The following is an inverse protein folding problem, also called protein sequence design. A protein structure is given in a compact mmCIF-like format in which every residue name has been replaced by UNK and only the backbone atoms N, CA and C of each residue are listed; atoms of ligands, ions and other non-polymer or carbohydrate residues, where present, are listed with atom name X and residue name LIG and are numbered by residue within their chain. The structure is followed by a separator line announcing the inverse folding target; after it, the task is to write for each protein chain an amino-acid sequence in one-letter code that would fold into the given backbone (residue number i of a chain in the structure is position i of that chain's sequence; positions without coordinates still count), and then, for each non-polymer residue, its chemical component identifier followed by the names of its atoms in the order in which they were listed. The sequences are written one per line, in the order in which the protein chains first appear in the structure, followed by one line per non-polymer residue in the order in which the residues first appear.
data_IF_568719356640
#
_entry.id   IF_568719356640
#
_cell.length_a   1.000
_cell.length_b   1.000
_cell.length_c   1.000
_cell.angle_alpha   90.00
_cell.angle_beta   90.00
_cell.angle_gamma   90.00
#
_symmetry.space_group_name_H-M   'P 1'
#
loop_
_entity.id
_entity.type
_entity.pdbx_description
1 polymer ?
#
# COMPACT_ATOMS: atom_id res chain seq x y z
N UNK A 1 -0.93 -14.18 6.80
CA UNK A 1 0.26 -14.72 7.37
C UNK A 1 0.32 -15.99 6.35
N UNK A 2 -0.63 -16.85 6.38
CA UNK A 2 -0.60 -18.32 5.93
C UNK A 2 -0.62 -18.34 4.38
N UNK A 3 -0.59 -17.05 3.45
CA UNK A 3 -0.70 -17.27 1.98
C UNK A 3 0.26 -16.20 1.27
N UNK A 4 0.55 -15.20 1.70
CA UNK A 4 1.33 -14.26 1.33
C UNK A 4 3.18 -14.46 1.48
N UNK A 5 3.30 -15.26 0.31
CA UNK A 5 5.15 -15.62 -0.27
C UNK A 5 5.52 -14.39 -0.95
N UNK A 6 6.89 -13.96 -0.69
CA UNK A 6 7.60 -13.12 -1.03
C UNK A 6 8.22 -13.63 -2.25
N UNK A 7 7.97 -12.74 -3.04
CA UNK A 7 8.64 -13.46 -4.60
C UNK A 7 10.29 -13.15 -4.19
N UNK A 8 11.22 -13.94 -5.12
CA UNK A 8 12.76 -13.92 -5.02
C UNK A 8 13.28 -12.29 -5.85
N UNK A 9 12.15 -11.79 -6.62
CA UNK A 9 12.19 -10.61 -7.60
C UNK A 9 11.89 -9.60 -6.61
N UNK A 10 11.26 -9.71 -5.31
CA UNK A 10 10.95 -8.41 -4.57
C UNK A 10 11.22 -8.20 -3.65
N UNK A 11 12.01 -9.09 -3.07
CA UNK A 11 13.00 -8.98 -1.54
C UNK A 11 13.73 -9.61 -1.74
N UNK A 12 15.08 -9.15 -0.92
CA UNK A 12 16.30 -10.20 -0.70
C UNK A 12 16.24 -11.36 0.05
N UNK A 13 15.66 -11.45 0.71
CA UNK A 13 15.10 -12.74 1.62
C UNK A 13 13.73 -13.03 0.88
N UNK A 14 13.50 -14.26 -0.09
CA UNK A 14 12.18 -14.69 -0.79
C UNK A 14 11.81 -15.79 1.01
N UNK A 15 10.55 -15.37 0.92
CA UNK A 15 10.29 -16.24 2.07
C UNK A 15 8.79 -15.76 2.60
N UNK A 16 7.66 -16.90 3.32
CA UNK A 16 6.53 -16.55 3.58
C UNK A 16 6.80 -15.44 4.74
N UNK A 17 5.82 -14.17 3.83
CA UNK A 17 5.37 -13.27 4.88
C UNK A 17 4.77 -13.41 6.19
N UNK A 18 5.76 -12.75 7.10
CA UNK A 18 5.12 -13.09 8.37
C UNK A 18 5.22 -11.87 9.24
N UNK A 19 4.02 -11.08 9.54
CA UNK A 19 3.65 -9.94 10.20
C UNK A 19 4.78 -9.25 11.64
N UNK A 20 5.41 -10.70 12.28
CA UNK A 20 6.18 -10.93 13.38
C UNK A 20 7.44 -10.19 12.66
N UNK A 21 8.00 -10.05 11.62
CA UNK A 21 8.98 -9.53 11.54
C UNK A 21 9.15 -7.74 10.90
N UNK A 22 8.01 -7.40 11.32
CA UNK A 22 7.36 -5.71 10.57
C UNK A 22 6.40 -5.56 11.96
N UNK A 23 6.55 -5.43 12.82
CA UNK A 23 5.34 -5.56 13.55
C UNK A 23 4.83 -4.46 13.80
N UNK A 24 5.11 -3.19 13.42
CA UNK A 24 4.68 -1.82 13.23
C UNK A 24 3.80 -1.75 12.34
N UNK A 25 3.78 -2.56 11.41
CA UNK A 25 2.42 -2.73 10.33
C UNK A 25 1.45 -3.76 10.44
N UNK A 26 1.60 -4.10 11.72
CA UNK A 26 0.46 -5.11 12.23
C UNK A 26 -1.20 -4.14 12.62
N UNK A 27 -1.01 -2.99 13.13
CA UNK A 27 -2.45 -2.49 13.32
C UNK A 27 -2.30 -1.81 11.69
N UNK A 28 -1.70 -1.30 11.00
CA UNK A 28 -1.86 -0.98 9.82
C UNK A 28 -2.95 -2.13 9.50
N UNK A 29 -2.40 -3.28 9.03
CA UNK A 29 -2.99 -4.45 8.40
C UNK A 29 -4.33 -4.66 9.21
N UNK A 30 -4.54 -4.35 10.51
CA UNK A 30 -5.39 -4.82 10.92
C UNK A 30 -6.91 -3.65 10.87
N UNK A 31 -6.26 -2.29 10.77
CA UNK A 31 -7.25 -1.43 10.51
C UNK A 31 -7.85 -1.73 8.86
N UNK A 32 -6.64 -2.11 8.10
CA UNK A 32 -7.49 -2.40 6.48
C UNK A 32 -8.64 -3.77 6.51
N UNK A 33 -8.77 -4.59 7.35
CA UNK A 33 -10.02 -5.34 7.55
C UNK A 33 -11.47 -4.68 7.75
N UNK A 34 -12.19 -5.19 7.11
CA UNK A 34 -13.63 -5.15 7.18
C UNK A 34 -14.58 -5.12 8.31
N UNK A 35 -13.90 -5.88 9.85
CA UNK A 35 -14.01 -5.68 10.83
C UNK A 35 -13.69 -4.26 11.72
N UNK A 36 -12.56 -3.69 10.98
CA UNK A 36 -11.87 -2.31 11.79
C UNK A 36 -13.02 -1.26 11.24
N UNK A 37 -14.17 -0.18 11.82
CA UNK A 37 -14.10 0.87 11.49
C UNK A 37 -13.75 1.76 10.37
N UNK A 38 -12.38 2.02 10.87
CA UNK A 38 -11.73 3.27 10.18
C UNK A 38 -11.65 2.70 8.47
N UNK A 39 -11.92 3.78 7.98
CA UNK A 39 -12.22 3.89 6.56
C UNK A 39 -10.98 4.59 5.35
N UNK A 40 -10.33 5.17 6.47
CA UNK A 40 -8.77 6.03 5.71
C UNK A 40 -8.00 5.70 6.65
N UNK A 41 -6.57 5.39 6.05
CA UNK A 41 -5.44 4.67 6.77
C UNK A 41 -4.18 5.58 5.27
N UNK A 42 -3.74 6.47 6.77
CA UNK A 42 -2.29 7.28 5.96
C UNK A 42 -1.30 6.75 6.73
N UNK A 43 -0.35 6.14 5.58
CA UNK A 43 1.26 5.52 6.08
C UNK A 43 1.85 6.10 5.76
N UNK A 44 2.77 7.77 6.46
CA UNK A 44 4.03 8.28 6.23
C UNK A 44 4.67 7.45 6.50
N UNK A 45 6.08 6.91 5.66
CA UNK A 45 6.95 5.78 6.09
C UNK A 45 8.53 6.30 5.70
N UNK A 46 9.30 5.91 5.95
CA UNK A 46 10.66 5.49 5.29
C UNK A 46 10.55 4.69 4.47
N UNK A 47 11.83 4.49 3.54
CA UNK A 47 12.12 3.94 2.24
C UNK A 47 12.14 2.84 2.86
N UNK A 48 12.01 1.70 2.29
CA UNK A 48 12.56 0.17 2.86
C UNK A 48 11.59 -0.61 3.75
N UNK A 49 10.82 0.10 4.44
CA UNK A 49 9.93 -0.32 5.71
C UNK A 49 8.37 -1.42 5.26
N UNK A 50 8.26 -1.82 4.38
CA UNK A 50 7.55 -2.80 3.52
C UNK A 50 5.92 -2.48 3.59
N UNK A 51 6.01 -1.09 3.19
CA UNK A 51 4.81 -0.70 2.99
C UNK A 51 3.66 -1.22 1.48
N UNK A 52 5.09 -1.39 0.40
CA UNK A 52 4.26 -1.81 -0.79
C UNK A 52 3.77 -3.21 -0.61
N UNK A 53 4.61 -4.03 0.41
CA UNK A 53 4.37 -5.70 0.24
C UNK A 53 2.95 -5.07 1.14
N UNK A 54 2.37 -4.35 2.45
CA UNK A 54 1.46 -4.59 2.78
C UNK A 54 -0.06 -4.16 2.17
N UNK A 55 0.23 -3.29 1.08
CA UNK A 55 -0.60 -2.97 0.07
C UNK A 55 -0.97 -4.19 -0.58
N UNK A 56 0.08 -4.96 -1.27
CA UNK A 56 -0.20 -6.10 -1.87
C UNK A 56 -0.78 -6.85 -0.81
N UNK A 57 -0.44 -7.63 0.29
CA UNK A 57 -1.02 -8.09 1.13
C UNK A 57 -2.30 -8.08 1.48
N UNK A 58 -2.81 -6.83 1.10
CA UNK A 58 -4.10 -6.52 1.38
C UNK A 58 -4.87 -6.52 0.27
N UNK A 59 -4.07 -6.47 -0.85
CA UNK A 59 -4.75 -6.76 -2.16
C UNK A 59 -5.09 -8.05 -2.15
N UNK A 60 -4.31 -9.34 -1.76
CA UNK A 60 -4.67 -10.81 -2.19
C UNK A 60 -5.65 -10.99 -0.85
N UNK A 61 -5.93 -9.90 0.42
CA UNK A 61 -6.76 -10.41 1.38
C UNK A 61 -7.96 -9.67 0.64
N UNK A 62 -8.34 -8.92 0.13
CA UNK A 62 -9.73 -8.08 -0.54
C UNK A 62 -10.01 -9.54 -1.62
N UNK A 63 -9.11 -10.30 -2.45
CA UNK A 63 -9.45 -11.08 -3.52
C UNK A 63 -9.66 -12.68 -2.91
N UNK A 64 -9.41 -13.00 -1.43
CA UNK A 64 -9.81 -13.81 -0.90
C UNK A 64 -10.74 -13.73 -0.08
N UNK A 65 -10.66 -13.34 1.07
CA UNK A 65 -11.03 -12.85 1.99
C UNK A 65 -12.55 -12.15 2.29
N UNK A 66 -12.44 -10.92 1.33
CA UNK A 66 -13.02 -9.79 1.63
C UNK A 66 -13.61 -8.99 0.13
N UNK A 67 -13.78 -10.04 -0.63
CA UNK A 67 -14.19 -9.45 -2.29
C UNK A 67 -14.78 -8.04 -2.49
N UNK A 68 -14.88 -7.49 -3.85
CA UNK A 68 -15.22 -5.91 -4.17
C UNK A 68 -14.71 -5.69 -4.79
N UNK A 69 -14.90 -4.19 -5.36
CA UNK A 69 -14.44 -3.66 -6.71
C UNK A 69 -13.24 -2.87 -5.86
N UNK A 70 -11.28 -2.86 -6.18
CA UNK A 70 -10.54 -2.09 -5.82
C UNK A 70 -10.11 -1.38 -7.06
N UNK A 71 -9.32 -0.18 -6.81
CA UNK A 71 -8.75 0.36 -7.44
C UNK A 71 -7.15 0.39 -6.75
N UNK A 72 -6.20 0.44 -7.11
CA UNK A 72 -4.70 0.56 -7.40
C UNK A 72 -4.40 1.62 -8.13
N UNK A 73 -3.60 2.95 -7.30
CA UNK A 73 -3.05 4.03 -7.92
C UNK A 73 -1.80 3.95 -7.44
N UNK A 74 -1.01 3.87 -9.14
CA UNK A 74 0.56 4.43 -8.81
C UNK A 74 0.88 5.46 -9.29
N UNK A 75 2.06 6.42 -9.09
CA UNK A 75 2.58 7.40 -10.05
C UNK A 75 2.36 7.69 -11.08
N UNK A 76 2.43 6.30 -11.74
CA UNK A 76 2.46 6.27 -13.20
C UNK A 76 1.97 5.07 -13.86
N UNK A 77 1.26 4.79 -15.12
CA UNK A 77 0.90 4.08 -15.48
C UNK A 77 1.79 3.38 -16.11
N UNK A 78 2.96 3.25 -16.55
CA UNK A 78 4.30 2.64 -16.19
C UNK A 78 4.59 1.81 -15.27
N UNK A 79 4.51 2.57 -13.80
CA UNK A 79 5.41 1.55 -12.41
C UNK A 79 3.71 0.69 -12.43
N UNK A 80 2.68 0.80 -13.14
CA UNK A 80 1.24 0.43 -12.45
C UNK A 80 1.34 -0.78 -13.12
N UNK A 81 1.81 -1.08 -14.42
CA UNK A 81 2.11 -2.16 -15.10
C UNK A 81 3.68 -2.88 -14.80
N UNK A 82 4.68 -2.13 -14.06
CA UNK A 82 5.44 -2.46 -13.43
C UNK A 82 5.45 -3.54 -12.41
N UNK A 83 4.41 -3.13 -11.33
CA UNK A 83 4.07 -3.64 -10.23
C UNK A 83 2.89 -4.64 -10.29
N UNK A 84 2.01 -5.17 -11.32
CA UNK A 84 1.50 -5.78 -11.81
C UNK A 84 2.15 -6.97 -12.25
N UNK A 85 3.66 -7.23 -12.99
CA UNK A 85 3.93 -8.15 -13.07
C UNK A 85 5.03 -8.52 -12.53
N UNK A 86 5.96 -7.35 -11.37
CA UNK A 86 6.53 -7.89 -10.96
C UNK A 86 6.10 -8.25 -9.68
N UNK A 87 5.17 -8.00 -9.32
CA UNK A 87 4.67 -8.06 -7.72
C UNK A 87 3.64 -8.67 -7.86
N UNK A 88 2.67 -8.93 -8.68
CA UNK A 88 1.13 -8.71 -8.30
C UNK A 88 0.96 -10.81 -8.75
N UNK A 89 1.83 -10.37 -10.31
CA UNK A 89 0.93 -11.60 -10.69
C UNK A 89 1.68 -12.96 -10.29
N UNK A 90 3.17 -12.68 -9.64
CA UNK A 90 3.85 -13.88 -8.81
C UNK A 90 3.38 -14.28 -7.49
N UNK A 91 2.62 -13.19 -6.93
CA UNK A 91 1.83 -13.42 -5.56
C UNK A 91 0.61 -14.10 -5.84
N UNK A 92 -0.02 -13.53 -6.51
CA UNK A 92 -1.36 -14.97 -7.67
C UNK A 92 -0.57 -16.46 -7.57
N UNK A 93 0.53 -15.82 -8.67
CA UNK A 93 0.29 -17.78 -9.17
C UNK A 93 0.66 -18.34 -7.93
N UNK A 94 1.73 -18.05 -6.76
CA UNK A 94 2.17 -18.50 -5.93
C UNK A 94 1.52 -19.18 -4.69
N UNK A 95 0.46 -18.13 -4.77
CA UNK A 95 -0.86 -18.11 -3.59
C UNK A 95 -1.58 -19.33 -3.91
N UNK A 96 -2.14 -20.38 -3.75
CA UNK A 96 -3.19 -21.32 -4.15
C UNK A 96 -4.22 -21.16 -4.01
N UNK A 97 -4.41 -20.22 -3.03
CA UNK A 97 -5.96 -19.66 -2.45
C UNK A 97 -6.23 -18.39 -3.48
N UNK A 98 -5.01 -17.62 -3.92
CA UNK A 98 -5.25 -16.69 -4.91
C UNK A 98 -5.92 -17.37 -6.50
N UNK A 99 -4.66 -18.04 -6.78
CA UNK A 99 -4.80 -18.76 -7.79
C UNK A 99 -6.13 -19.54 -8.36
N UNK A 100 -6.39 -19.73 -7.32
CA UNK A 100 -8.19 -20.92 -7.51
C UNK A 100 -8.94 -19.26 -7.90
N UNK A 101 -8.94 -17.96 -7.75
CA UNK A 101 -10.05 -17.14 -7.65
C UNK A 101 -9.54 -16.27 -8.76
N UNK A 102 -8.29 -15.69 -9.55
CA UNK A 102 -8.01 -15.42 -10.62
C UNK A 102 -7.60 -16.23 -10.97
N UNK A 103 -8.03 -16.50 -12.71
CA UNK A 103 -7.52 -16.68 -13.60
C UNK A 103 -6.70 -16.25 -14.30
N UNK A 104 -5.63 -17.04 -15.15
CA UNK A 104 -4.32 -15.95 -15.64
C UNK A 104 -4.90 -15.52 -16.69
N UNK A 105 -4.28 -14.79 -17.40
CA UNK A 105 -4.18 -13.44 -18.08
C UNK A 105 -4.43 -14.46 -19.72
N UNK A 106 -5.16 -14.82 -20.29
CA UNK A 106 -5.16 -15.43 -21.73
C UNK A 106 -5.45 -13.86 -23.02
N UNK A 107 -4.90 -14.41 -23.74
CA UNK A 107 -4.97 -12.91 -24.78
C UNK A 107 -6.77 -13.02 -25.21
N UNK A 108 -7.26 -14.00 -25.17
CA UNK A 108 -9.14 -14.10 -25.36
C UNK A 108 -9.78 -13.63 -24.05
N UNK A 109 -9.19 -13.85 -22.93
CA UNK A 109 -10.25 -13.45 -22.11
C UNK A 109 -10.08 -11.90 -21.68
N UNK A 110 -10.93 -11.11 -21.83
CA UNK A 110 -11.16 -9.41 -21.47
C UNK A 110 -11.05 -9.32 -19.83
N UNK A 111 -11.34 -9.69 -19.32
CA UNK A 111 -11.35 -9.82 -17.65
C UNK A 111 -10.39 -9.59 -17.02
N UNK A 112 -9.09 -10.78 -17.49
CA UNK A 112 -7.44 -10.37 -16.94
C UNK A 112 -6.53 -10.21 -17.77
N UNK A 113 -6.09 -8.63 -18.02
CA UNK A 113 -5.22 -8.13 -18.58
C UNK A 113 -4.35 -7.78 -17.62
N UNK A 114 -3.23 -7.00 -17.99
CA UNK A 114 -2.26 -7.16 -17.27
C UNK A 114 -2.21 -5.15 -16.33
N UNK A 115 -3.45 -4.76 -15.94
CA UNK A 115 -3.88 -3.47 -15.51
C UNK A 115 -5.29 -4.20 -14.70
N UNK A 116 -5.66 -5.29 -14.81
CA UNK A 116 -7.27 -5.82 -14.42
C UNK A 116 -7.18 -7.12 -14.02
N UNK A 117 -7.69 -7.38 -13.06
CA UNK A 117 -7.46 -8.69 -12.58
C UNK A 117 -9.24 -9.02 -12.08
N UNK A 118 -10.15 -9.66 -13.16
CA UNK A 118 -11.24 -10.38 -12.07
C UNK A 118 -11.00 -11.84 -11.05
N UNK A 119 -11.69 -11.58 -10.07
CA UNK A 119 -12.01 -12.90 -9.47
C UNK A 119 -13.61 -12.30 -8.82
N UNK A 120 -13.93 -13.75 -8.44
CA UNK A 120 -15.27 -13.73 -7.81
C UNK A 120 -16.18 -13.02 -6.79
N UNK A 121 -16.45 -12.07 -7.13
CA UNK A 121 -17.13 -11.03 -6.15
C UNK A 121 -16.35 -9.58 -6.25
N UNK A 122 -15.33 -9.92 -7.24
CA UNK A 122 -14.83 -8.47 -7.45
C UNK A 122 -13.83 -8.00 -8.54
N UNK A 123 -13.31 -7.12 -8.78
CA UNK A 123 -12.35 -6.97 -9.81
C UNK A 123 -10.92 -5.36 -9.34
N UNK A 124 -9.85 -5.95 -9.08
CA UNK A 124 -8.82 -4.79 -8.73
C UNK A 124 -8.13 -4.76 -10.27
N UNK A 125 -8.61 -3.07 -10.34
CA UNK A 125 -7.76 -2.05 -11.60
C UNK A 125 -7.06 -1.50 -11.39
N UNK A 126 -5.86 -1.44 -11.64
CA UNK A 126 -4.58 -0.49 -11.75
C UNK A 126 -4.45 0.03 -12.63
N UNK A 127 -4.08 1.76 -12.15
CA UNK A 127 -3.88 2.82 -13.08
C UNK A 127 -3.06 3.95 -12.67
N UNK A 128 -2.47 4.56 -13.07
CA UNK A 128 -1.55 5.88 -13.33
C UNK A 128 -2.29 7.04 -12.36
N UNK A 129 -1.64 7.75 -11.51
CA UNK A 129 -2.11 8.83 -10.99
C UNK A 129 -2.17 10.21 -11.59
N UNK A 130 -1.27 10.11 -13.16
CA UNK A 130 -1.58 10.79 -14.55
C UNK A 130 -2.71 10.60 -15.42
N UNK A 131 -3.40 9.77 -14.83
CA UNK A 131 -4.86 9.54 -16.09
C UNK A 131 -5.86 9.60 -15.07
N UNK A 132 -6.73 11.13 -15.34
CA UNK A 132 -8.07 11.12 -15.17
C UNK A 132 -9.00 10.07 -15.31
N UNK A 133 -8.96 9.55 -16.55
CA UNK A 133 -10.53 8.58 -16.84
C UNK A 133 -9.74 6.87 -16.56
N UNK A 134 -7.91 6.48 -16.34
CA UNK A 134 -8.31 6.06 -15.09
C UNK A 134 -8.66 5.77 -14.06
N UNK A 135 -8.64 7.10 -13.02
CA UNK A 135 -9.24 7.07 -11.78
C UNK A 135 -10.51 7.50 -11.76
N UNK A 136 -11.01 7.32 -12.56
CA UNK A 136 -12.39 7.54 -12.71
C UNK A 136 -13.39 6.47 -13.31
N UNK A 137 -12.28 5.16 -13.75
CA UNK A 137 -13.10 4.21 -14.47
C UNK A 137 -14.22 3.07 -13.81
N UNK A 138 -14.40 3.32 -12.72
CA UNK A 138 -15.07 2.21 -11.67
C UNK A 138 -15.20 3.12 -10.64
N UNK A 139 -16.47 2.72 -9.93
CA UNK A 139 -17.26 2.38 -8.57
C UNK A 139 -15.78 1.43 -7.96
N UNK A 140 -15.33 2.24 -6.77
CA UNK A 140 -14.52 1.33 -6.22
C UNK A 140 -15.11 0.85 -4.52
N UNK A 141 -15.10 0.13 -3.92
CA UNK A 141 -14.87 -0.27 -2.77
C UNK A 141 -13.65 -0.11 -1.90
N UNK A 142 -12.43 -0.34 -1.97
CA UNK A 142 -11.09 -0.21 -1.40
C UNK A 142 -10.03 0.34 -2.75
N UNK A 143 -9.71 1.39 -2.35
CA UNK A 143 -8.67 2.68 -3.02
C UNK A 143 -7.40 2.20 -2.52
N UNK A 144 -6.53 1.89 -3.24
CA UNK A 144 -4.90 1.99 -2.30
C UNK A 144 -4.10 2.77 -3.46
N UNK A 145 -3.93 3.73 -2.45
CA UNK A 145 -2.22 4.86 -3.02
C UNK A 145 -1.30 4.76 -2.67
N UNK A 146 -0.61 4.36 -3.50
CA UNK A 146 1.07 3.78 -3.18
C UNK A 146 1.71 5.01 -4.08
N UNK A 147 2.92 5.54 -3.08
CA UNK A 147 3.49 6.61 -3.00
C UNK A 147 3.17 8.00 -3.45
N UNK A 148 1.75 8.56 -3.20
CA UNK A 148 1.35 9.57 -3.11
C UNK A 148 1.82 11.07 -3.36
N UNK A 149 3.55 11.28 -2.82
CA UNK A 149 3.84 12.21 -2.97
C UNK A 149 4.64 12.62 -4.31
N UNK A 150 4.62 10.94 -5.00
CA UNK A 150 4.87 11.44 -6.11
C UNK A 150 3.91 11.78 -7.36
N UNK A 151 2.45 11.62 -7.01
CA UNK A 151 1.25 11.73 -7.90
C UNK A 151 1.44 13.65 -8.52
N UNK A 152 1.51 13.76 -9.24
CA UNK A 152 1.29 15.04 -10.24
C UNK A 152 0.17 16.18 -9.41
N UNK A 153 0.22 16.80 -9.53
CA UNK A 153 -0.85 17.95 -8.76
C UNK A 153 -2.40 18.11 -9.20
N UNK A 154 -2.01 17.37 -10.73
CA UNK A 154 -3.61 17.77 -11.31
C UNK A 154 -3.49 16.12 -12.37
N UNK A 155 -4.26 15.39 -12.56
CA UNK A 155 -4.71 14.03 -13.28
C UNK A 155 -5.03 14.75 -14.47
N UNK A 156 -4.60 14.37 -15.77
CA UNK A 156 -4.89 15.48 -17.09
C UNK A 156 -5.71 16.77 -17.06
N UNK A 157 -5.03 17.72 -16.11
CA UNK A 157 -5.87 18.75 -15.64
C UNK A 157 -6.98 18.96 -15.31
N UNK A 158 -7.70 17.73 -14.86
CA UNK A 158 -9.00 17.07 -14.25
C UNK A 158 -8.88 17.70 -12.84
N UNK A 159 -7.90 17.20 -11.97
CA UNK A 159 -7.87 17.86 -10.41
C UNK A 159 -7.16 16.78 -9.82
N UNK A 160 -7.14 16.73 -8.36
CA UNK A 160 -5.86 16.29 -7.27
C UNK A 160 -6.54 14.57 -7.60
N UNK A 161 -5.55 13.87 -8.20
CA UNK A 161 -5.50 12.29 -8.32
C UNK A 161 -6.30 11.54 -7.17
N UNK A 162 -5.42 11.74 -6.09
CA UNK A 162 -6.45 11.42 -4.65
C UNK A 162 -7.85 11.97 -4.58
N UNK A 163 -8.34 13.32 -4.64
CA UNK A 163 -9.40 12.99 -4.67
C UNK A 163 -10.65 12.90 -5.86
N UNK A 164 -9.89 12.33 -6.38
CA UNK A 164 -10.67 11.53 -7.77
C UNK A 164 -10.64 10.17 -7.77
N UNK A 165 -9.82 9.55 -7.36
CA UNK A 165 -10.15 8.15 -6.91
C UNK A 165 -10.98 8.24 -5.26
N UNK A 166 -10.75 8.50 -4.98
CA UNK A 166 -11.49 8.80 -3.41
C UNK A 166 -13.02 8.90 -3.35
N UNK A 167 -13.45 9.78 -4.53
CA UNK A 167 -14.55 9.91 -5.23
C UNK A 167 -15.53 8.93 -5.45
N UNK A 168 -14.46 7.65 -5.74
CA UNK A 168 -15.18 6.18 -6.46
C UNK A 168 -15.69 5.47 -5.47
N UNK A 169 -15.48 5.83 -4.12
CA UNK A 169 -15.96 5.04 -3.30
C UNK A 169 -17.13 5.70 -2.46
N UNK A 170 -17.58 6.40 -3.20
CA UNK A 170 -19.34 7.57 -2.64
C UNK A 170 -20.38 6.63 -2.41
N UNK A 171 -20.10 5.30 -3.43
CA UNK A 171 -21.09 4.23 -3.82
C UNK A 171 -21.01 3.03 -2.44
N UNK A 172 -19.75 3.14 -1.44
CA UNK A 172 -19.62 2.34 -1.03
C UNK A 172 -19.32 3.29 0.90
N UNK A 173 -19.74 4.30 0.71
CA UNK A 173 -19.80 5.17 2.10
C UNK A 173 -19.54 4.17 3.48
N UNK A 174 -19.95 3.46 3.52
CA UNK A 174 -19.94 2.67 4.74
C UNK A 174 -19.03 1.39 4.87
N UNK A 175 -19.15 1.12 3.73
CA UNK A 175 -17.77 -0.28 3.77
C UNK A 175 -16.83 0.15 3.39
N UNK A 176 -16.06 1.60 2.81
CA UNK A 176 -14.68 2.01 1.94
C UNK A 176 -14.07 1.71 2.76
N UNK A 177 -12.56 0.95 2.37
CA UNK A 177 -11.35 1.73 2.68
C UNK A 177 -10.40 2.38 1.91
N UNK A 178 -9.88 3.02 2.15
CA UNK A 178 -8.37 3.95 1.79
C UNK A 178 -7.11 3.90 2.07
N UNK A 179 -6.42 3.32 1.88
CA UNK A 179 -5.12 3.04 2.37
C UNK A 179 -4.16 3.92 1.48
N UNK A 180 -3.77 4.92 1.82
CA UNK A 180 -2.45 5.68 1.33
C UNK A 180 -1.05 5.71 2.21
N UNK A 181 -0.21 5.74 1.03
CA UNK A 181 1.08 5.25 1.88
C UNK A 181 2.15 6.11 0.58
N UNK A 182 3.39 6.79 1.27
CA UNK A 182 4.43 7.12 1.02
C UNK A 182 5.80 7.73 1.83
N UNK A 183 6.57 7.49 1.41
CA UNK A 183 7.65 8.75 1.83
C UNK A 183 7.26 10.06 1.87
N UNK A 184 7.49 10.90 3.11
CA UNK A 184 7.27 12.29 3.09
C UNK A 184 8.80 13.45 1.65
N UNK A 185 8.12 13.98 1.00
CA UNK A 185 8.98 14.57 0.11
C UNK A 185 9.75 15.54 1.22
N UNK A 186 9.15 16.91 0.67
CA UNK A 186 10.01 18.17 1.33
C UNK A 186 8.52 18.47 2.08
N UNK A 187 8.91 18.91 3.50
CA UNK A 187 8.20 19.79 4.82
C UNK A 187 7.46 20.55 4.66
N UNK A 188 6.16 20.47 4.87
CA UNK A 188 4.86 21.35 4.95
C UNK A 188 4.39 21.47 3.41
N UNK A 189 4.73 20.44 1.78
CA UNK A 189 4.48 20.42 0.78
C UNK A 189 4.07 18.83 0.73
N UNK A 190 4.66 17.95 1.19
CA UNK A 190 4.10 16.85 1.34
C UNK A 190 2.71 16.49 1.76
N UNK A 191 2.11 15.72 0.45
CA UNK A 191 0.89 15.00 0.42
C UNK A 191 0.73 14.49 1.66
N UNK A 192 1.38 13.08 1.74
CA UNK A 192 1.53 12.23 2.70
C UNK A 192 1.56 12.75 4.36
N UNK A 193 2.32 14.02 4.40
CA UNK A 193 2.97 14.39 6.30
C UNK A 193 1.18 15.52 6.23
N UNK A 194 0.61 16.23 5.61
CA UNK A 194 -0.47 16.54 5.27
C UNK A 194 -1.68 15.62 5.67
N UNK A 195 -1.72 14.73 5.68
CA UNK A 195 -2.41 13.52 5.58
C UNK A 195 -2.26 12.75 6.99
N UNK A 196 -0.96 12.58 7.15
CA UNK A 196 -0.60 12.16 8.67
C UNK A 196 -1.15 13.07 9.52
N UNK A 197 -1.02 14.65 9.47
CA UNK A 197 -1.37 15.97 10.36
C UNK A 197 -2.52 15.67 10.45
N UNK A 198 -3.78 15.34 9.40
CA UNK A 198 -4.70 14.74 9.35
C UNK A 198 -5.85 14.04 10.50
N UNK A 199 -4.73 12.99 10.55
CA UNK A 199 -4.72 11.84 11.12
C UNK A 199 -5.12 11.76 12.65
N UNK A 200 -5.36 10.60 13.38
CA UNK A 200 -4.96 10.29 15.10
C UNK A 200 -3.53 10.31 15.16
N UNK A 201 -2.39 10.59 14.07
CA UNK A 201 -0.89 10.31 14.41
C UNK A 201 -0.50 9.75 14.98
N UNK A 202 -0.47 8.00 14.88
CA UNK A 202 0.00 7.13 15.46
C UNK A 202 1.04 6.87 15.45
N UNK A 203 2.07 6.31 16.60
CA UNK A 203 3.75 6.54 15.81
C UNK A 203 3.83 4.81 16.94
N UNK A 204 4.96 4.20 16.25
CA UNK A 204 5.58 3.00 16.64
C UNK A 204 6.54 3.72 17.71
N UNK A 205 5.74 2.72 18.88
CA UNK A 205 6.82 3.18 20.26
C UNK A 205 7.89 1.76 20.17
N UNK A 206 8.87 1.80 20.23
CA UNK A 206 10.00 0.89 21.14
C UNK A 206 10.38 0.80 22.32
N UNK A 207 10.79 -0.43 23.39
CA UNK A 207 11.08 0.28 24.46
C UNK A 207 12.98 0.38 24.03
N UNK A 208 13.46 1.12 25.33
CA UNK A 208 14.36 1.40 25.31
C UNK A 208 15.24 0.00 25.80
N UNK A 209 16.32 -0.81 25.27
CA UNK A 209 16.62 -1.64 25.40
C UNK A 209 17.55 -1.64 27.08
N UNK A 210 18.17 -0.49 27.76
CA UNK A 210 18.86 -0.67 28.91
C UNK A 210 17.71 -0.44 30.01
N UNK A 211 16.58 0.96 29.75
CA UNK A 211 15.60 1.26 31.03
C UNK A 211 14.11 0.74 30.94
N UNK A 212 13.70 0.45 29.52
CA UNK A 212 12.76 -0.37 29.07
C UNK A 212 11.63 1.00 28.68
N UNK A 213 12.03 2.22 28.80
CA UNK A 213 11.27 3.17 28.73
C UNK A 213 11.05 3.37 27.10
N UNK A 214 9.63 3.42 27.10
CA UNK A 214 8.61 3.27 25.78
C UNK A 214 9.31 4.74 24.85
N UNK A 215 9.48 4.54 23.45
CA UNK A 215 10.18 5.65 22.88
C UNK A 215 9.64 5.48 21.33
N UNK A 216 9.20 6.53 20.29
CA UNK A 216 9.57 6.22 18.96
C UNK A 216 10.80 6.61 18.33
N UNK A 217 11.31 6.09 17.81
CA UNK A 217 12.02 6.58 17.18
C UNK A 217 12.44 7.95 15.57
N UNK A 218 13.89 8.78 16.17
CA UNK A 218 13.89 10.10 15.21
C UNK A 218 15.08 10.15 15.21
N UNK A 219 15.09 10.35 14.02
CA UNK A 219 16.96 10.68 13.60
C UNK A 219 17.78 11.34 13.67
N UNK A 220 16.94 12.42 14.34
CA UNK A 220 17.68 13.35 14.64
C UNK A 220 18.31 13.29 16.49
N UNK A 221 17.81 12.21 16.76
CA UNK A 221 18.46 11.48 18.25
C UNK A 221 19.83 10.79 17.66
N UNK A 222 19.94 10.24 16.42
CA UNK A 222 21.22 9.36 16.21
C UNK A 222 22.46 10.01 16.09
N UNK A 223 23.26 9.52 16.81
CA UNK A 223 24.72 10.09 16.87
C UNK A 223 25.69 9.34 16.67
N UNK A 224 26.75 9.54 15.67
CA UNK A 224 27.85 8.72 15.35
C UNK A 224 29.06 9.76 15.66
N UNK A 225 30.15 8.89 15.67
CA UNK A 225 31.54 9.84 15.28
C UNK A 225 31.76 10.52 13.73
N UNK A 226 32.33 11.30 13.47
CA UNK A 226 32.32 11.49 11.48
C UNK A 226 33.47 10.21 11.47
N UNK A 227 32.94 9.99 10.45
CA UNK A 227 33.48 8.98 9.79
C UNK A 227 33.40 7.46 10.26
N UNK A 228 33.03 7.25 11.14
CA UNK A 228 33.03 6.48 12.44
C UNK A 228 31.37 5.89 12.19
N UNK A 229 30.53 5.02 11.32
CA UNK A 229 29.47 4.65 11.79
C UNK A 229 29.00 3.59 12.47
N UNK A 230 29.96 2.78 12.93
CA UNK A 230 30.30 1.74 13.39
C UNK A 230 30.04 2.38 15.50
N UNK A 231 30.16 4.39 15.73
CA UNK A 231 29.77 4.41 16.98
C UNK A 231 28.64 5.14 16.87
N UNK A 232 27.47 4.32 16.33
CA UNK A 232 26.55 4.78 15.65
C UNK A 232 25.63 4.38 16.89
N UNK A 233 25.14 5.37 18.12
CA UNK A 233 24.38 5.44 19.30
C UNK A 233 22.87 6.28 19.13
N UNK A 234 21.78 5.56 19.76
CA UNK A 234 20.72 6.23 20.29
C UNK A 234 20.60 7.38 21.44
N UNK A 235 20.22 8.25 21.82
CA UNK A 235 20.19 9.08 22.35
C UNK A 235 18.73 9.94 22.99
#
# INVERSE_FOLDING_TARGET
DQHAGLSARATAEPKRWRTAWKPYLREIIDALSQRCPTQRISFMKAAGVGAAEAGNNWIGFVIHHAPGPMLAVLPSLELAKRTSRGRLDPLIAESPALRERVNPARSRDAGNSMLSKEFPGGILVLTGANSATGLRSMPARYVFLDEVDAYPASADEEGDPVTLAEARTTTFSHRRKVFMVSTPTIRGLSRIEREFEASDQRRYFVPCPHCGAMQWLQFERLRWDKGRPDTAAYH
#
